data_IF_902590887018
#
_entry.id   IF_902590887018
#
_cell.length_a   1.000
_cell.length_b   1.000
_cell.length_c   1.000
_cell.angle_alpha   90.00
_cell.angle_beta   90.00
_cell.angle_gamma   90.00
#
_symmetry.space_group_name_H-M   'P 1'
#
loop_
_entity.id
_entity.type
_entity.pdbx_description
1 polymer ?
#
# COMPACT_ATOMS: atom_id res chain seq x y z
N UNK A 1 10.78 8.13 1.59
CA UNK A 1 12.69 8.73 0.43
C UNK A 1 11.88 8.55 -0.61
N UNK A 2 11.83 10.49 -1.63
CA UNK A 2 11.82 10.46 -3.18
C UNK A 2 12.76 9.71 -3.59
N UNK A 3 13.09 9.00 -4.62
CA UNK A 3 13.97 9.10 -5.49
C UNK A 3 13.38 9.76 -6.47
N UNK A 4 15.15 9.86 -7.69
CA UNK A 4 14.33 10.90 -9.01
C UNK A 4 13.93 10.09 -9.40
N UNK A 5 12.23 10.88 -9.89
CA UNK A 5 11.26 9.81 -11.15
C UNK A 5 11.50 9.81 -11.96
N UNK A 6 11.19 8.34 -12.78
CA UNK A 6 11.66 8.37 -13.76
C UNK A 6 11.12 8.67 -15.11
N UNK A 7 11.56 9.06 -15.52
CA UNK A 7 11.01 10.11 -17.23
C UNK A 7 10.04 9.64 -17.68
N UNK A 8 8.68 10.25 -18.02
CA UNK A 8 7.91 9.71 -18.40
C UNK A 8 8.05 9.09 -19.18
N UNK A 9 8.66 9.62 -20.63
CA UNK A 9 9.33 8.84 -22.01
C UNK A 9 9.75 7.42 -21.50
N UNK A 10 10.79 7.21 -20.48
CA UNK A 10 11.70 6.03 -20.20
C UNK A 10 10.66 4.97 -19.27
N UNK A 11 9.17 5.53 -19.06
CA UNK A 11 8.18 4.51 -17.76
C UNK A 11 8.31 3.50 -18.51
N UNK A 12 7.77 3.11 -19.92
CA UNK A 12 7.39 1.84 -20.62
C UNK A 12 8.31 1.24 -20.83
N UNK A 13 9.85 1.23 -21.01
CA UNK A 13 10.96 0.74 -21.10
C UNK A 13 11.21 -0.17 -19.60
N UNK A 14 11.05 0.82 -18.62
CA UNK A 14 11.18 0.34 -17.83
C UNK A 14 10.78 -0.82 -16.23
N UNK A 15 9.43 -0.47 -17.21
CA UNK A 15 8.23 -1.62 -16.63
C UNK A 15 8.87 -2.61 -17.66
N UNK A 16 8.85 -2.51 -18.95
CA UNK A 16 9.06 -4.08 -19.66
C UNK A 16 10.47 -4.58 -18.53
N UNK A 17 11.25 -4.02 -18.90
CA UNK A 17 12.73 -4.20 -17.63
C UNK A 17 12.16 -5.05 -16.78
N UNK A 18 11.27 -4.69 -15.76
CA UNK A 18 11.16 -5.24 -14.63
C UNK A 18 10.45 -6.60 -15.10
N UNK A 19 9.61 -6.44 -16.07
CA UNK A 19 8.77 -7.77 -16.04
C UNK A 19 9.65 -8.80 -16.38
N UNK A 20 10.11 -8.74 -17.69
CA UNK A 20 11.09 -9.46 -17.92
C UNK A 20 12.20 -10.23 -16.82
N UNK A 21 12.51 -9.52 -15.85
CA UNK A 21 12.94 -9.74 -14.55
C UNK A 21 12.19 -10.65 -13.51
N UNK A 22 10.63 -11.04 -13.44
CA UNK A 22 10.23 -11.85 -12.84
C UNK A 22 9.58 -13.11 -13.41
N UNK A 23 10.35 -14.00 -12.48
CA UNK A 23 10.22 -15.48 -12.61
C UNK A 23 9.09 -15.86 -12.46
N UNK A 24 8.56 -15.41 -11.71
CA UNK A 24 7.02 -16.18 -10.79
C UNK A 24 6.06 -15.97 -11.75
N UNK A 25 5.31 -16.23 -12.19
CA UNK A 25 4.11 -16.63 -13.02
C UNK A 25 3.19 -15.99 -12.31
N UNK A 26 2.90 -16.19 -11.04
CA UNK A 26 1.71 -15.56 -10.12
C UNK A 26 1.71 -14.20 -10.27
N UNK A 27 3.51 -14.00 -9.94
CA UNK A 27 3.50 -11.82 -9.80
C UNK A 27 3.80 -11.62 -10.72
N UNK A 28 4.20 -12.45 -11.75
CA UNK A 28 4.28 -11.75 -12.93
C UNK A 28 2.89 -11.52 -13.79
N UNK A 29 1.86 -12.18 -13.27
CA UNK A 29 -0.02 -11.87 -13.36
C UNK A 29 -0.31 -10.61 -12.73
N UNK A 30 0.30 -10.72 -11.00
CA UNK A 30 -0.10 -9.21 -10.50
C UNK A 30 0.56 -8.07 -11.37
N UNK A 31 1.86 -7.84 -10.85
CA UNK A 31 2.88 -7.01 -11.92
C UNK A 31 1.97 -6.89 -13.47
N UNK A 32 1.69 -7.32 -14.18
CA UNK A 32 0.81 -7.04 -15.34
C UNK A 32 -0.74 -6.55 -14.82
N UNK A 33 -1.39 -7.08 -13.90
CA UNK A 33 -2.40 -6.03 -14.02
C UNK A 33 -2.89 -4.83 -12.94
N UNK A 34 -1.22 -4.71 -12.08
CA UNK A 34 -1.12 -3.20 -11.64
C UNK A 34 -0.42 -2.22 -12.94
N UNK A 35 0.20 -2.69 -14.00
CA UNK A 35 0.82 -2.16 -14.95
C UNK A 35 -0.15 -1.72 -15.84
N UNK A 36 -1.78 -2.26 -15.98
CA UNK A 36 -2.83 -2.44 -16.76
C UNK A 36 -3.25 -0.90 -16.14
N UNK A 37 -3.10 -0.30 -15.02
CA UNK A 37 -3.59 1.07 -14.27
C UNK A 37 -3.27 2.28 -14.60
N UNK A 38 -4.08 3.05 -14.28
CA UNK A 38 -3.09 4.37 -14.80
C UNK A 38 -1.64 4.89 -13.76
N UNK A 39 -0.91 5.20 -13.97
CA UNK A 39 0.25 6.03 -13.99
C UNK A 39 -0.04 7.50 -13.38
N UNK A 40 -1.11 7.66 -13.57
CA UNK A 40 -1.55 9.36 -13.00
C UNK A 40 -2.45 9.11 -11.82
N UNK A 41 -2.41 9.66 -10.58
CA UNK A 41 -3.54 9.88 -9.94
C UNK A 41 -4.97 10.38 -10.33
N UNK A 42 -6.19 9.60 -9.85
CA UNK A 42 -7.37 10.24 -10.11
C UNK A 42 -7.49 11.14 -9.48
N UNK A 43 -8.00 12.38 -9.76
CA UNK A 43 -8.94 13.66 -9.49
C UNK A 43 -10.51 13.44 -9.42
N UNK A 44 -10.85 15.01 -8.39
CA UNK A 44 -12.37 14.96 -8.82
C UNK A 44 -13.47 14.28 -8.30
N UNK A 45 -13.93 13.62 -8.96
CA UNK A 45 -15.97 12.70 -8.95
C UNK A 45 -14.91 10.89 -9.34
N UNK A 46 -13.87 10.95 -9.87
CA UNK A 46 -12.90 9.57 -10.29
C UNK A 46 -12.31 9.43 -8.66
N UNK A 47 -11.41 10.39 -8.10
CA UNK A 47 -11.18 10.48 -6.59
C UNK A 47 -11.56 10.24 -5.45
N UNK A 48 -13.08 10.58 -5.63
CA UNK A 48 -14.00 10.52 -4.64
C UNK A 48 -14.71 9.03 -5.01
N UNK A 49 -14.97 8.53 -6.08
CA UNK A 49 -15.42 7.02 -6.21
C UNK A 49 -14.56 6.31 -5.60
N UNK A 50 -13.22 5.97 -5.75
CA UNK A 50 -12.32 5.36 -5.41
C UNK A 50 -12.42 5.14 -3.81
N UNK A 51 -12.00 7.14 -3.07
CA UNK A 51 -12.32 6.54 -1.82
C UNK A 51 -13.15 5.97 -0.99
N UNK A 52 -14.23 6.04 -1.64
CA UNK A 52 -15.75 5.54 -1.20
C UNK A 52 -15.40 4.00 -1.75
N UNK A 53 -15.29 3.29 -2.22
CA UNK A 53 -14.57 1.79 -2.61
C UNK A 53 -13.89 1.20 -1.14
N UNK A 54 -12.93 2.36 -1.57
CA UNK A 54 -11.94 2.09 -0.15
C UNK A 54 -12.52 1.69 1.31
N UNK A 55 -13.59 2.65 1.43
CA UNK A 55 -14.19 3.02 2.88
C UNK A 55 -15.16 1.54 2.69
N UNK A 56 -15.79 0.95 1.69
CA UNK A 56 -16.52 -0.03 2.02
C UNK A 56 -15.76 -1.59 1.74
N UNK A 57 -14.33 -1.52 1.86
CA UNK A 57 -13.56 -2.64 2.18
C UNK A 57 -12.54 -2.27 3.14
N UNK A 58 -12.54 -1.00 3.99
CA UNK A 58 -12.27 -0.91 5.09
C UNK A 58 -13.71 -1.15 6.40
N UNK A 59 -14.89 -0.88 6.01
CA UNK A 59 -15.72 -1.82 6.74
C UNK A 59 -16.12 -2.89 6.37
N UNK A 60 -15.89 -4.05 5.35
CA UNK A 60 -15.41 -5.54 5.13
C UNK A 60 -14.63 -5.90 5.86
N UNK A 61 -13.61 -5.58 6.01
CA UNK A 61 -12.54 -5.86 7.27
C UNK A 61 -12.80 -5.36 8.97
N UNK A 62 -14.43 -4.71 8.89
CA UNK A 62 -14.24 -4.23 10.36
C UNK A 62 -13.13 -3.57 10.84
N UNK A 63 -13.04 -2.16 10.07
CA UNK A 63 -11.83 -1.34 10.51
C UNK A 63 -12.66 -0.30 10.95
N UNK A 64 -12.31 0.24 11.73
CA UNK A 64 -13.55 1.85 12.59
C UNK A 64 -12.73 2.49 11.78
N UNK A 65 -14.02 3.55 11.62
CA UNK A 65 -13.44 4.69 10.83
C UNK A 65 -13.66 6.13 11.46
N UNK A 66 -13.01 7.15 11.65
CA UNK A 66 -13.26 8.25 12.24
C UNK A 66 -14.54 8.80 11.42
N UNK A 67 -15.18 9.80 11.78
CA UNK A 67 -16.21 10.53 11.39
C UNK A 67 -15.55 12.09 10.69
N UNK A 68 -16.13 12.28 9.38
CA UNK A 68 -15.44 12.94 8.45
C UNK A 68 -15.09 14.29 9.19
N UNK A 69 -13.74 15.29 9.21
CA UNK A 69 -13.72 16.13 9.62
C UNK A 69 -12.75 16.10 11.03
N UNK A 70 -12.56 14.79 11.67
CA UNK A 70 -11.93 14.92 12.71
C UNK A 70 -10.46 15.56 12.70
N UNK A 71 -9.82 14.93 11.35
CA UNK A 71 -8.10 15.62 12.00
C UNK A 71 -7.44 14.57 12.62
N UNK A 72 -7.28 13.77 12.71
CA UNK A 72 -6.29 12.97 13.66
C UNK A 72 -4.77 13.34 13.48
N UNK A 73 -4.13 12.91 14.33
CA UNK A 73 -2.41 13.27 13.84
C UNK A 73 -1.56 12.37 13.07
N UNK A 74 -2.74 10.87 12.73
CA UNK A 74 -2.35 10.18 12.63
C UNK A 74 -3.52 9.34 11.25
N UNK A 75 -3.01 8.58 10.31
CA UNK A 75 -4.01 8.06 9.65
C UNK A 75 -4.50 6.33 10.55
N UNK A 76 -3.92 6.17 11.32
CA UNK A 76 -4.29 5.23 12.19
C UNK A 76 -3.74 5.62 13.52
N UNK A 77 -4.59 5.68 14.45
CA UNK A 77 -4.48 6.39 15.82
C UNK A 77 -4.29 5.28 17.01
N UNK A 78 -4.87 3.94 16.80
CA UNK A 78 -4.58 2.94 17.22
C UNK A 78 -6.28 2.18 17.82
N UNK A 79 -7.20 3.39 16.87
CA UNK A 79 -8.62 3.25 17.47
C UNK A 79 -9.56 3.17 16.22
N UNK A 80 -9.18 3.82 15.27
CA UNK A 80 -9.93 4.53 13.95
C UNK A 80 -9.37 4.66 12.95
N UNK A 81 -9.62 4.54 11.44
CA UNK A 81 -9.13 5.34 10.39
C UNK A 81 -9.32 6.85 10.14
N UNK A 82 -8.25 7.55 9.70
CA UNK A 82 -8.94 9.01 9.05
C UNK A 82 -8.95 8.78 7.53
N UNK A 83 -10.92 8.60 7.49
CA UNK A 83 -11.25 9.02 6.25
C UNK A 83 -10.65 9.85 5.18
N UNK A 84 -10.45 11.29 5.82
CA UNK A 84 -10.18 12.36 4.94
C UNK A 84 -8.97 12.50 3.84
N UNK A 85 -8.77 11.62 3.54
CA UNK A 85 -7.56 11.37 2.98
C UNK A 85 -8.09 10.37 1.26
N UNK A 86 -7.11 10.25 0.45
CA UNK A 86 -6.75 9.55 -0.84
C UNK A 86 -6.85 7.95 -0.45
N UNK A 87 -7.72 7.71 -1.80
CA UNK A 87 -8.40 6.14 -1.44
C UNK A 87 -6.86 5.21 -1.55
N UNK A 88 -5.51 5.42 -1.79
CA UNK A 88 -4.59 4.37 -1.99
C UNK A 88 -4.13 4.48 -0.50
N UNK A 89 -4.03 5.69 0.31
CA UNK A 89 -3.35 5.87 1.83
C UNK A 89 -4.75 4.84 2.54
N UNK A 90 -5.94 5.44 2.02
CA UNK A 90 -6.93 4.15 2.79
C UNK A 90 -6.61 2.79 2.77
N UNK A 91 -6.82 2.21 1.57
CA UNK A 91 -5.96 1.15 1.62
C UNK A 91 -4.68 0.38 1.40
N UNK A 92 -3.54 1.31 2.06
CA UNK A 92 -2.72 1.06 2.62
C UNK A 92 -2.91 0.85 4.51
N UNK A 93 -3.43 1.65 4.62
CA UNK A 93 -3.90 1.41 6.29
C UNK A 93 -4.53 0.29 6.53
N UNK A 94 -5.70 0.08 5.69
CA UNK A 94 -6.36 -1.32 5.51
C UNK A 94 -5.29 -2.53 5.34
N UNK A 95 -4.82 -2.45 4.47
CA UNK A 95 -3.45 -3.27 4.53
C UNK A 95 -2.59 -3.86 5.77
N UNK A 96 -1.88 -2.34 6.40
CA UNK A 96 -1.44 -2.82 7.69
C UNK A 96 -2.62 -3.39 8.75
N UNK A 97 -3.55 -3.05 9.11
CA UNK A 97 -4.74 -3.58 9.58
C UNK A 97 -4.83 -5.06 9.03
N UNK A 98 -4.99 -5.49 8.55
CA UNK A 98 -5.34 -6.91 7.75
C UNK A 98 -4.08 -7.67 8.47
N UNK A 99 -2.57 -6.81 8.07
CA UNK A 99 -1.28 -8.04 8.38
C UNK A 99 -0.75 -7.81 9.50
N UNK A 100 -0.88 -6.69 10.60
CA UNK A 100 -0.51 -6.94 11.83
C UNK A 100 -1.66 -7.53 12.75
N UNK A 101 -0.62 -8.15 13.70
CA UNK A 101 -1.65 -8.83 15.00
C UNK A 101 -2.48 -8.50 15.67
N UNK A 102 -3.14 -8.90 16.07
CA UNK A 102 -4.40 -8.22 17.10
C UNK A 102 -4.18 -7.23 18.28
N UNK A 103 -3.10 -8.01 18.87
CA UNK A 103 -2.37 -6.61 19.87
C UNK A 103 -1.27 -5.25 19.09
N UNK A 104 -1.01 -5.27 17.70
CA UNK A 104 -0.65 -4.18 17.40
C UNK A 104 -1.79 -3.13 16.58
N UNK A 105 -2.83 -3.93 16.22
CA UNK A 105 -4.06 -3.08 15.98
C UNK A 105 -4.09 -1.91 16.84
N UNK A 106 -3.84 -2.22 18.23
CA UNK A 106 -4.23 -1.01 18.95
C UNK A 106 -3.47 0.02 19.42
N UNK A 107 -2.31 -0.02 18.64
CA UNK A 107 -1.00 0.87 18.65
C UNK A 107 -1.28 1.66 17.36
N UNK A 108 -0.82 3.12 17.68
CA UNK A 108 -0.92 4.26 16.93
C UNK A 108 0.04 3.34 15.70
N UNK A 109 0.16 3.86 14.10
CA UNK A 109 0.67 3.53 13.61
C UNK A 109 1.13 2.11 13.26
N UNK A 110 -0.01 0.97 14.50
CA UNK A 110 0.62 -0.09 14.29
C UNK A 110 1.27 -0.71 15.15
N UNK A 111 2.50 0.56 15.67
CA UNK A 111 3.58 0.51 16.50
C UNK A 111 4.83 0.25 15.68
N UNK A 112 4.33 0.70 14.22
CA UNK A 112 5.37 0.38 13.20
C UNK A 112 6.68 1.95 13.56
N UNK A 113 5.87 3.21 14.14
CA UNK A 113 6.57 4.09 14.41
C UNK A 113 6.73 5.28 13.34
N UNK A 114 6.71 6.75 13.11
CA UNK A 114 6.43 7.62 12.17
C UNK A 114 6.60 7.44 11.17
N UNK A 115 5.48 7.64 10.13
CA UNK A 115 5.76 7.76 8.33
C UNK A 115 6.31 8.70 8.01
N UNK A 116 5.61 8.91 6.41
CA UNK A 116 6.51 9.88 6.09
C UNK A 116 4.81 11.33 6.18
N UNK A 117 3.84 10.88 6.37
CA UNK A 117 2.26 11.45 6.69
C UNK A 117 2.30 12.17 8.34
N UNK A 118 2.99 11.12 9.05
CA UNK A 118 2.62 11.44 10.57
C UNK A 118 3.15 12.79 10.82
N UNK A 119 1.88 13.43 11.54
CA UNK A 119 1.79 14.43 11.78
C UNK A 119 2.59 14.26 13.81
N UNK A 120 2.03 13.53 14.11
CA UNK A 120 2.48 13.47 15.26
C UNK A 120 4.20 12.52 15.65
N UNK A 121 5.12 13.13 14.84
CA UNK A 121 5.83 12.04 14.99
C UNK A 121 6.72 11.58 16.48
N UNK A 122 6.89 12.12 17.06
CA UNK A 122 7.33 11.86 18.71
C UNK A 122 6.11 10.87 19.27
N UNK A 123 5.15 10.67 19.01
CA UNK A 123 4.15 10.39 19.95
C UNK A 123 4.28 8.52 19.06
N UNK A 124 4.47 8.82 17.79
CA UNK A 124 4.45 7.49 17.10
C UNK A 124 5.97 6.64 17.17
N UNK A 125 6.89 7.61 17.67
CA UNK A 125 8.12 6.88 17.86
C UNK A 125 8.37 6.24 19.19
N UNK A 126 7.54 7.08 19.96
CA UNK A 126 7.30 6.31 21.51
C UNK A 126 6.39 4.94 21.72
N UNK A 127 5.40 4.88 20.73
CA UNK A 127 4.88 4.07 20.51
C UNK A 127 5.06 2.97 19.54
N UNK A 128 6.46 2.94 18.92
CA UNK A 128 7.36 2.05 17.92
C UNK A 128 7.61 0.94 18.96
N UNK A 129 7.25 -0.61 18.29
CA UNK A 129 7.82 -1.58 18.91
C UNK A 129 8.44 -2.93 18.21
N UNK A 130 8.51 -2.12 17.27
CA UNK A 130 9.33 -3.16 16.13
C UNK A 130 10.07 -2.70 15.61
N UNK A 131 11.71 -3.39 15.72
CA UNK A 131 12.84 -2.90 15.30
C UNK A 131 12.91 -2.73 13.99
N UNK A 132 13.62 -1.50 13.14
CA UNK A 132 13.57 -1.21 11.93
C UNK A 132 13.77 -2.03 10.52
N UNK A 133 14.83 -3.33 11.09
CA UNK A 133 14.38 -3.95 9.59
C UNK A 133 12.54 -4.81 10.02
N UNK A 134 12.21 -5.11 10.76
CA UNK A 134 11.10 -5.61 10.57
C UNK A 134 10.38 -4.71 10.23
N UNK A 135 10.24 -2.88 10.60
CA UNK A 135 9.35 -2.19 9.93
C UNK A 135 9.45 -1.83 8.51
N UNK A 136 10.53 -2.16 7.60
CA UNK A 136 10.63 -2.15 6.56
C UNK A 136 9.89 -3.66 5.89
N UNK A 137 9.98 -4.51 6.52
CA UNK A 137 9.50 -5.84 6.02
C UNK A 137 7.96 -5.78 5.98
N UNK A 138 7.36 -5.16 7.27
CA UNK A 138 5.66 -4.88 6.84
C UNK A 138 5.24 -3.95 6.14
N UNK A 139 5.97 -3.01 5.83
CA UNK A 139 6.15 -1.66 5.55
C UNK A 139 6.09 -2.28 3.54
N UNK A 140 7.08 -2.49 3.14
CA UNK A 140 6.85 -3.75 1.32
C UNK A 140 5.68 -4.30 1.54
N UNK A 141 5.16 -4.99 2.95
CA UNK A 141 4.08 -6.15 2.38
C UNK A 141 2.72 -5.72 2.56
N UNK A 142 2.35 -3.93 3.02
CA UNK A 142 1.26 -3.29 3.33
C UNK A 142 1.41 -2.74 2.08
N UNK A 143 2.12 -1.91 1.49
CA UNK A 143 2.41 -1.45 0.55
C UNK A 143 2.13 -2.33 -1.23
N UNK A 144 2.93 -3.35 -0.62
CA UNK A 144 2.75 -4.45 -1.82
C UNK A 144 0.88 -4.63 -2.23
N UNK A 145 0.21 -5.25 -0.80
CA UNK A 145 -1.01 -5.61 -0.65
C UNK A 145 -2.40 -4.31 -0.79
N UNK A 146 -1.90 -3.01 -0.51
CA UNK A 146 -2.51 -1.86 -0.87
C UNK A 146 -2.78 -1.94 -2.40
N UNK A 147 -1.37 -1.98 -3.12
CA UNK A 147 -1.50 -1.80 -4.55
C UNK A 147 -2.40 -3.06 -5.03
N UNK A 148 -1.63 -4.09 -5.14
CA UNK A 148 -2.75 -5.19 -5.41
C UNK A 148 -4.20 -4.60 -4.95
N UNK A 149 -4.73 -4.37 -3.91
CA UNK A 149 -6.34 -4.17 -4.17
C UNK A 149 -6.42 -3.04 -5.03
N UNK A 150 -5.97 -1.88 -5.05
CA UNK A 150 -5.72 -0.88 -6.32
C UNK A 150 -6.36 -1.05 -7.49
N UNK A 151 -5.20 -2.37 -7.83
CA UNK A 151 -5.48 -2.68 -9.14
C UNK A 151 -6.17 -3.80 -9.73
N UNK A 152 -7.17 -4.77 -8.42
CA UNK A 152 -8.26 -5.07 -8.48
C UNK A 152 -9.42 -4.56 -8.59
N UNK A 153 -9.40 -3.17 -7.80
CA UNK A 153 -10.24 -2.18 -7.76
C UNK A 153 -10.53 -1.42 -9.13
N UNK A 154 -9.80 -1.45 -10.09
CA UNK A 154 -9.76 -0.91 -11.28
C UNK A 154 -9.10 0.64 -11.02
N UNK A 155 -8.35 1.22 -9.63
CA UNK A 155 -7.43 2.27 -9.30
C UNK A 155 -6.26 2.26 -9.94
N UNK A 156 -5.75 3.24 -9.73
CA UNK A 156 -4.34 4.10 -10.43
C UNK A 156 -3.17 3.36 -9.64
N UNK A 157 -3.29 1.96 -9.05
CA UNK A 157 -1.89 0.60 -8.87
C UNK A 157 -0.73 1.45 -9.17
N UNK A 158 -0.69 1.43 -10.18
CA UNK A 158 0.70 1.71 -11.46
C UNK A 158 1.14 3.09 -10.66
N UNK A 159 0.51 4.21 -10.07
CA UNK A 159 0.62 5.25 -9.82
C UNK A 159 1.80 5.53 -8.24
N UNK A 160 0.92 4.14 -7.53
CA UNK A 160 1.23 4.00 -6.08
C UNK A 160 2.27 2.57 -6.05
N UNK A 161 2.47 2.28 -6.96
CA UNK A 161 3.97 1.47 -7.62
C UNK A 161 4.91 2.19 -7.67
N UNK A 162 4.83 3.51 -8.83
CA UNK A 162 5.65 4.40 -9.14
C UNK A 162 6.29 5.11 -7.25
N UNK A 163 5.62 5.80 -6.96
CA UNK A 163 5.31 6.66 -5.88
C UNK A 163 5.67 5.71 -4.15
N UNK A 164 5.27 4.78 -4.57
CA UNK A 164 6.12 3.74 -3.22
C UNK A 164 7.25 3.11 -3.83
N UNK A 165 8.23 3.53 -5.26
CA UNK A 165 9.62 3.39 -5.28
C UNK A 165 9.88 1.79 -5.60
N UNK A 166 8.57 0.28 -6.25
CA UNK A 166 8.74 -0.68 -6.27
C UNK A 166 10.08 -0.46 -7.29
N UNK A 167 10.45 0.40 -8.13
CA UNK A 167 11.66 0.39 -9.01
C UNK A 167 13.03 0.48 -8.94
N UNK A 168 12.70 0.68 -7.72
CA UNK A 168 14.45 0.53 -7.05
C UNK A 168 14.78 0.11 -7.05
N UNK A 169 16.24 0.07 -7.59
CA UNK A 169 17.21 -0.82 -8.16
C UNK A 169 16.90 -1.59 -9.16
N UNK A 170 16.19 -1.34 -10.16
CA UNK A 170 15.80 -1.76 -11.76
C UNK A 170 16.56 -3.01 -11.69
N UNK A 171 17.56 -2.56 -12.32
CA UNK A 171 18.68 -2.90 -12.45
C UNK A 171 19.58 -4.49 -11.44
N UNK A 172 18.99 -4.03 -10.24
CA UNK A 172 19.78 -5.20 -9.79
C UNK A 172 18.90 -6.47 -8.58
N UNK A 173 18.06 -5.20 -8.16
CA UNK A 173 17.05 -5.67 -6.72
C UNK A 173 15.39 -5.41 -6.80
N UNK A 174 15.03 -4.91 -7.72
CA UNK A 174 13.82 -4.60 -7.48
C UNK A 174 12.91 -5.81 -8.12
N UNK A 175 13.00 -6.54 -8.89
CA UNK A 175 11.85 -7.72 -9.19
C UNK A 175 12.44 -9.20 -8.19
N UNK A 176 13.37 -8.96 -7.73
CA UNK A 176 13.51 -9.97 -6.08
C UNK A 176 12.85 -9.39 -5.79
N UNK A 177 12.86 -7.96 -4.62
CA UNK A 177 12.53 -7.75 -3.93
C UNK A 177 10.97 -7.96 -3.97
N UNK A 178 10.04 -7.62 -5.15
CA UNK A 178 8.79 -7.68 -4.98
C UNK A 178 8.72 -9.31 -5.37
N UNK A 179 9.25 -10.27 -6.02
CA UNK A 179 9.05 -11.36 -5.72
C UNK A 179 9.07 -11.97 -4.17
N UNK A 180 9.72 -11.56 -3.74
CA UNK A 180 10.18 -11.91 -2.29
C UNK A 180 8.97 -11.48 -1.16
N UNK A 181 8.80 -10.16 -1.61
CA UNK A 181 7.06 -9.65 -0.87
C UNK A 181 6.09 -10.03 -1.30
N UNK A 182 5.78 -10.47 -2.56
CA UNK A 182 4.65 -11.23 -2.90
C UNK A 182 4.47 -12.37 -2.62
N UNK A 183 5.43 -13.05 -2.75
CA UNK A 183 5.39 -14.71 -1.87
C UNK A 183 5.08 -14.58 -0.38
N UNK A 184 5.39 -13.92 0.18
CA UNK A 184 5.02 -13.39 1.69
C UNK A 184 3.47 -13.29 1.99
N UNK A 185 2.91 -12.66 0.97
CA UNK A 185 1.55 -12.52 0.98
C UNK A 185 0.27 -13.33 0.18
N UNK A 186 0.97 -14.45 -0.69
CA UNK A 186 0.93 -15.65 -1.13
C UNK A 186 0.77 -16.77 0.02
N UNK A 187 1.77 -16.55 0.69
CA UNK A 187 1.97 -17.70 1.95
C UNK A 187 0.63 -17.34 3.39
N UNK A 188 0.41 -15.73 3.18
CA UNK A 188 -1.12 -15.51 4.11
C UNK A 188 -2.06 -15.54 3.33
N UNK A 189 -2.06 -15.93 2.06
CA UNK A 189 -3.54 -16.19 1.43
C UNK A 189 -3.96 -14.75 1.22
N UNK A 190 -3.09 -13.49 0.49
CA UNK A 190 -4.06 -12.57 0.40
C UNK A 190 -3.79 -11.93 -0.68
N UNK A 191 -3.22 -12.59 -2.19
CA UNK A 191 -3.02 -11.95 -3.13
C UNK A 191 -3.95 -12.40 -3.98
N UNK A 192 -5.28 -13.44 -3.53
CA UNK A 192 -6.26 -13.69 -4.09
C UNK A 192 -7.61 -12.72 -4.34
N UNK A 193 -7.99 -12.23 -5.58
CA UNK A 193 -8.93 -11.56 -5.62
C UNK A 193 -10.43 -11.59 -4.88
N UNK A 194 -10.65 -12.82 -4.65
CA UNK A 194 -11.93 -13.32 -3.55
C UNK A 194 -11.87 -12.58 -2.17
N UNK A 195 -11.23 -11.76 -1.74
CA UNK A 195 -11.20 -10.63 -0.20
C UNK A 195 -11.72 -9.49 -0.66
N UNK A 196 -12.49 -9.15 -2.46
CA UNK A 196 -12.93 -8.06 -2.49
C UNK A 196 -14.66 -7.89 -1.92
N UNK A 197 -15.31 -7.19 -1.43
CA UNK A 197 -16.40 -7.49 -1.62
C UNK A 197 -16.87 -6.97 -2.68
N UNK A 198 -18.34 -7.70 -4.01
CA UNK A 198 -18.44 -7.58 -4.73
C UNK A 198 -19.22 -5.70 -5.34
#
# INVERSE_FOLDING_TARGET
>A
MILTPIPRPQLAAALDRFAAQLDDRDGHAAFVRIRMTSSERATGDVAERHRRQALKLAEHFGIPVHPPGTRPGFNWDGAALDVDTEAYVILHEIAHFVLAPPERRRLVDFGLGPGPDTRERAAAESAAVIPLLGREADEAEASLLGILWEASLGQPALASFLDQNWLEGLERSAALHFTQVFARLQRRGLTALRLLPD
#
